data_IF_154767813118
#
_entry.id   IF_154767813118
#
_cell.length_a   1.000
_cell.length_b   1.000
_cell.length_c   1.000
_cell.angle_alpha   90.00
_cell.angle_beta   90.00
_cell.angle_gamma   90.00
#
_symmetry.space_group_name_H-M   'P 1'
#
loop_
_entity.id
_entity.type
_entity.pdbx_description
1 polymer ?
#
# COMPACT_ATOMS: atom_id res chain seq x y z
N UNK A 1 6.38 -18.96 -12.71
CA UNK A 1 6.14 -17.53 -12.30
C UNK A 1 5.57 -18.18 -10.81
N UNK A 2 5.69 -17.44 -10.06
CA UNK A 2 5.63 -18.14 -8.40
C UNK A 2 5.21 -16.30 -8.01
N UNK A 3 4.12 -16.65 -6.91
CA UNK A 3 3.81 -15.67 -5.63
C UNK A 3 4.32 -16.11 -4.37
N UNK A 4 5.29 -15.53 -3.60
CA UNK A 4 5.62 -16.03 -2.28
C UNK A 4 5.81 -14.93 -1.34
N UNK A 5 6.13 -15.14 -0.33
CA UNK A 5 6.31 -14.32 0.55
C UNK A 5 7.82 -13.75 0.45
N UNK A 6 7.68 -11.89 0.58
CA UNK A 6 9.37 -11.40 0.75
C UNK A 6 10.43 -12.15 1.76
N UNK A 7 11.29 -12.04 1.59
CA UNK A 7 12.27 -12.23 2.33
C UNK A 7 13.32 -11.17 2.73
N UNK A 8 13.86 -11.37 3.35
CA UNK A 8 15.51 -10.19 3.44
C UNK A 8 16.55 -10.57 2.36
N UNK A 9 16.98 -11.68 1.60
CA UNK A 9 17.42 -12.00 0.10
C UNK A 9 16.86 -11.37 -0.93
N UNK A 10 15.41 -10.75 -0.95
CA UNK A 10 14.99 -9.61 -2.00
C UNK A 10 15.44 -8.38 -1.93
N UNK A 11 15.66 -8.06 -0.96
CA UNK A 11 16.26 -6.90 -0.79
C UNK A 11 16.75 -6.17 -2.05
N UNK A 12 17.62 -6.45 -2.70
CA UNK A 12 18.07 -6.01 -3.67
C UNK A 12 17.13 -5.70 -5.00
N UNK A 13 16.45 -6.84 -5.10
CA UNK A 13 15.26 -6.59 -6.39
C UNK A 13 14.20 -5.91 -5.89
N UNK A 14 13.79 -5.63 -4.66
CA UNK A 14 12.73 -4.87 -3.98
C UNK A 14 12.94 -3.65 -4.09
N UNK A 15 14.85 -2.76 -3.87
CA UNK A 15 15.40 -2.00 -4.17
C UNK A 15 14.93 -1.34 -5.40
N UNK A 16 15.24 -2.24 -6.60
CA UNK A 16 15.21 -2.11 -7.92
C UNK A 16 13.35 -1.55 -8.34
N UNK A 17 12.72 -2.08 -7.83
CA UNK A 17 11.37 -2.41 -7.84
C UNK A 17 10.90 -0.84 -7.58
N UNK A 18 11.59 -0.40 -6.59
CA UNK A 18 11.51 1.17 -5.36
C UNK A 18 11.64 2.15 -6.70
N UNK A 19 13.43 2.10 -6.72
CA UNK A 19 13.84 2.66 -7.93
C UNK A 19 12.95 2.91 -9.11
N UNK A 20 12.66 2.04 -9.99
CA UNK A 20 11.40 2.29 -11.02
C UNK A 20 10.08 2.49 -10.65
N UNK A 21 9.90 2.30 -9.78
CA UNK A 21 8.93 3.38 -9.56
C UNK A 21 8.48 4.58 -9.04
N UNK A 22 9.80 4.92 -8.69
CA UNK A 22 9.80 5.96 -8.36
C UNK A 22 8.98 6.84 -7.17
N UNK A 23 8.78 8.12 -7.02
CA UNK A 23 8.28 8.97 -5.47
C UNK A 23 6.86 8.90 -5.48
N UNK A 24 6.35 7.55 -7.07
CA UNK A 24 4.82 7.30 -6.46
C UNK A 24 4.58 6.09 -5.47
N UNK A 25 5.45 5.24 -5.35
CA UNK A 25 4.71 4.34 -4.34
C UNK A 25 5.42 4.57 -3.30
N UNK A 26 4.59 5.09 -2.55
CA UNK A 26 5.31 5.89 -1.00
C UNK A 26 5.30 4.93 -0.19
N UNK A 27 4.76 3.51 -0.63
CA UNK A 27 4.33 2.03 0.50
C UNK A 27 5.50 1.49 -0.19
N UNK A 28 6.28 1.95 -0.75
CA UNK A 28 7.79 1.19 -1.45
C UNK A 28 8.75 1.66 -1.41
N UNK A 29 9.39 2.50 -0.32
CA UNK A 29 10.35 3.42 -0.34
C UNK A 29 11.77 2.53 -0.93
N UNK A 30 12.29 3.39 -1.61
CA UNK A 30 13.80 3.38 -2.89
C UNK A 30 14.65 3.97 -1.24
N UNK A 31 14.74 2.99 -0.38
CA UNK A 31 15.62 3.51 0.84
C UNK A 31 16.40 1.93 1.12
N UNK A 32 17.15 1.77 1.09
CA UNK A 32 17.88 0.02 1.38
C UNK A 32 17.55 -0.20 2.89
N UNK A 33 18.36 0.67 3.65
CA UNK A 33 17.95 0.76 5.34
C UNK A 33 16.08 0.02 5.64
N UNK A 34 15.54 1.46 5.12
CA UNK A 34 13.50 1.32 5.49
C UNK A 34 13.36 -0.16 4.96
N UNK A 35 13.74 -0.79 3.73
CA UNK A 35 13.33 -2.09 3.48
C UNK A 35 13.96 -2.96 3.86
N UNK A 36 15.32 -3.23 4.52
CA UNK A 36 15.78 -4.24 5.38
C UNK A 36 14.70 -4.24 6.39
N UNK A 37 14.91 -3.28 6.94
CA UNK A 37 13.89 -3.00 8.49
C UNK A 37 12.49 -3.50 8.27
N UNK A 38 11.94 -3.39 6.60
CA UNK A 38 10.56 -3.49 6.53
C UNK A 38 10.46 -5.61 6.49
N UNK A 39 11.59 -5.85 5.39
CA UNK A 39 11.76 -7.33 5.53
C UNK A 39 11.44 -8.15 6.97
N UNK A 40 12.29 -7.52 7.87
CA UNK A 40 12.58 -8.36 9.28
C UNK A 40 11.05 -8.06 9.80
N UNK A 41 10.62 -6.79 9.34
CA UNK A 41 9.00 -6.85 10.40
C UNK A 41 7.77 -8.31 9.54
N UNK A 42 8.40 -8.22 7.95
CA UNK A 42 7.55 -9.20 7.10
C UNK A 42 7.60 -10.50 7.71
N UNK A 43 8.81 -10.98 7.75
CA UNK A 43 9.60 -11.71 8.19
C UNK A 43 8.86 -12.50 9.64
N UNK A 44 9.14 -11.46 10.70
CA UNK A 44 8.82 -11.72 11.90
C UNK A 44 7.12 -11.82 12.02
N UNK A 45 6.06 -11.07 11.03
CA UNK A 45 4.97 -11.33 10.72
C UNK A 45 4.26 -12.51 10.05
N UNK A 46 4.79 -13.33 9.29
CA UNK A 46 4.78 -14.43 8.96
C UNK A 46 5.33 -15.89 9.67
N UNK A 47 5.93 -15.40 10.72
CA UNK A 47 6.53 -15.97 12.09
C UNK A 47 5.36 -15.80 13.24
N UNK A 48 4.70 -15.18 13.08
CA UNK A 48 2.62 -15.05 14.10
C UNK A 48 3.53 -13.96 15.48
N UNK A 49 4.82 -13.73 15.50
CA UNK A 49 5.26 -12.98 16.53
C UNK A 49 5.11 -11.65 16.49
N UNK A 50 4.09 -10.78 15.44
CA UNK A 50 3.77 -9.48 15.83
C UNK A 50 2.13 -9.63 16.14
N UNK A 51 1.86 -8.15 16.78
CA UNK A 51 0.46 -7.86 17.27
C UNK A 51 -0.30 -7.48 15.14
N UNK A 52 -1.16 -7.58 15.67
CA UNK A 52 -2.19 -6.91 14.74
C UNK A 52 -1.80 -5.55 14.06
N UNK A 53 -1.53 -4.91 15.05
CA UNK A 53 -1.14 -3.59 14.47
C UNK A 53 0.45 -2.98 14.15
N UNK A 54 1.05 -4.00 14.57
CA UNK A 54 2.68 -4.38 14.01
C UNK A 54 2.99 -5.26 12.52
N UNK A 55 1.79 -6.19 11.94
CA UNK A 55 2.09 -6.88 11.25
C UNK A 55 2.04 -6.63 9.78
N UNK A 56 3.24 -6.50 8.80
CA UNK A 56 3.46 -5.92 7.41
C UNK A 56 3.44 -7.72 6.88
N UNK A 57 2.72 -7.77 5.92
CA UNK A 57 2.43 -8.47 4.51
C UNK A 57 3.34 -8.67 3.24
N UNK A 58 4.26 -8.70 2.93
CA UNK A 58 4.68 -8.21 1.57
C UNK A 58 5.07 -9.71 0.80
N UNK A 59 4.94 -9.49 -0.20
CA UNK A 59 4.83 -10.55 -1.19
C UNK A 59 5.54 -10.12 -2.68
N UNK A 60 6.19 -11.00 -3.29
CA UNK A 60 7.12 -10.87 -4.41
C UNK A 60 6.46 -11.73 -5.60
N UNK A 61 6.75 -11.34 -6.57
CA UNK A 61 6.64 -12.52 -7.48
C UNK A 61 7.54 -12.23 -8.46
N UNK A 62 7.85 -13.65 -9.00
CA UNK A 62 8.89 -13.92 -9.77
C UNK A 62 8.29 -14.39 -11.22
N UNK A 63 8.91 -14.24 -11.99
CA UNK A 63 9.10 -14.93 -13.62
C UNK A 63 9.60 -16.70 -13.53
N UNK A 64 9.52 -16.91 -14.74
CA UNK A 64 10.01 -18.38 -15.03
C UNK A 64 11.10 -18.77 -14.98
N UNK A 65 11.92 -17.23 -14.67
CA UNK A 65 13.41 -17.67 -14.39
C UNK A 65 13.81 -17.19 -13.06
N UNK A 66 12.60 -16.95 -11.91
CA UNK A 66 13.07 -17.15 -10.69
C UNK A 66 13.44 -15.45 -10.20
N UNK A 67 13.32 -14.44 -11.39
CA UNK A 67 13.69 -12.96 -11.13
C UNK A 67 12.68 -12.08 -10.70
N UNK A 68 12.43 -11.58 -9.96
CA UNK A 68 11.86 -10.51 -9.15
C UNK A 68 11.14 -9.28 -9.71
N UNK A 69 9.63 -9.81 -10.71
CA UNK A 69 9.58 -8.62 -11.40
C UNK A 69 8.36 -7.90 -10.73
N UNK A 70 7.61 -8.15 -9.87
CA UNK A 70 6.76 -7.14 -8.95
C UNK A 70 6.28 -7.44 -7.66
N UNK A 71 6.01 -6.92 -7.22
CA UNK A 71 5.63 -7.11 -5.22
C UNK A 71 4.04 -6.46 -5.29
N UNK A 72 3.51 -7.04 -4.05
CA UNK A 72 1.87 -6.40 -3.16
C UNK A 72 2.27 -6.23 -1.86
N UNK A 73 1.76 -6.08 -1.03
CA UNK A 73 1.52 -5.84 0.37
C UNK A 73 0.26 -5.94 1.27
N UNK A 74 -0.02 -6.22 1.93
CA UNK A 74 -1.06 -5.82 3.21
C UNK A 74 -0.53 -5.81 3.92
N UNK A 75 -0.96 -4.45 4.82
CA UNK A 75 -0.90 -4.18 6.33
C UNK A 75 -2.06 -4.47 6.62
N UNK A 76 -1.87 -5.59 8.14
CA UNK A 76 -2.52 -6.34 8.95
C UNK A 76 -4.15 -5.06 9.61
N UNK A 77 -3.52 -3.86 10.25
CA UNK A 77 -4.09 -3.17 10.53
C UNK A 77 -3.91 -2.08 10.51
N UNK A 78 -4.57 -0.72 9.58
CA UNK A 78 -3.82 0.46 9.17
C UNK A 78 -4.18 1.44 10.30
N UNK A 79 -4.10 2.30 10.88
CA UNK A 79 -3.93 3.69 11.57
C UNK A 79 -4.08 2.90 13.12
N UNK A 80 -3.07 1.90 13.50
CA UNK A 80 -3.29 1.51 15.10
C UNK A 80 -2.16 2.32 16.01
N UNK A 81 -1.26 2.40 14.82
CA UNK A 81 0.06 2.91 15.65
C UNK A 81 0.14 4.53 15.25
N UNK A 82 0.15 4.79 14.32
CA UNK A 82 0.01 5.92 13.60
C UNK A 82 -1.46 6.50 13.05
N UNK A 83 -2.08 7.66 13.01
CA UNK A 83 -3.21 7.92 12.69
C UNK A 83 -3.57 7.73 10.80
N UNK A 84 -4.32 7.08 10.83
CA UNK A 84 -4.81 6.77 8.91
C UNK A 84 -5.98 7.50 8.67
N UNK A 85 -5.66 8.68 8.13
CA UNK A 85 -6.48 9.25 7.28
C UNK A 85 -7.13 9.59 6.57
N UNK A 86 -8.57 9.63 6.18
CA UNK A 86 -9.31 9.40 4.91
C UNK A 86 -10.09 10.82 4.91
N UNK A 87 -10.73 10.58 3.66
CA UNK A 87 -11.43 12.06 3.41
C UNK A 87 -12.96 10.66 2.97
N UNK A 88 -13.94 11.54 3.97
CA UNK A 88 -15.69 10.89 3.21
C UNK A 88 -16.00 12.20 2.51
N UNK A 89 -16.78 12.11 1.29
CA UNK A 89 -16.97 12.98 0.37
C UNK A 89 -18.51 12.95 1.11
N UNK A 90 -18.97 13.95 1.07
CA UNK A 90 -20.05 14.56 1.56
C UNK A 90 -20.51 16.20 0.57
N UNK A 91 -21.95 16.32 0.65
CA UNK A 91 -22.62 17.58 0.34
C UNK A 91 -22.60 18.32 1.00
N UNK A 92 -22.11 19.55 1.29
CA UNK A 92 -22.60 20.56 1.79
C UNK A 92 -23.72 21.49 1.36
N UNK A 93 -25.08 21.88 2.00
CA UNK A 93 -25.98 22.79 1.65
C UNK A 93 -26.27 24.12 2.48
N UNK A 94 -26.12 25.08 1.44
CA UNK A 94 -25.98 26.79 1.87
C UNK A 94 -27.21 27.15 1.15
N UNK A 95 -28.61 27.62 1.66
CA UNK A 95 -29.45 28.36 1.23
C UNK A 95 -29.57 29.75 1.96
N UNK A 96 -30.51 30.89 1.41
CA UNK A 96 -30.40 31.76 1.89
C UNK A 96 -32.08 32.49 0.76
N UNK A 97 -33.04 32.69 1.74
CA UNK A 97 -34.04 32.93 0.92
C UNK A 97 -34.49 34.73 0.18
N UNK A 98 -33.80 35.19 1.30
CA UNK A 98 -33.60 36.70 1.36
C UNK A 98 -32.95 37.03 -0.11
N UNK A 99 -31.33 35.95 -0.05
CA UNK A 99 -30.03 36.87 -1.67
C UNK A 99 -30.95 35.73 -2.52
N UNK A 100 -31.99 35.49 -1.98
CA UNK A 100 -32.31 34.06 -3.25
C UNK A 100 -31.56 33.00 -3.99
N UNK A 101 -30.78 32.58 -2.83
CA UNK A 101 -29.29 31.63 -2.51
C UNK A 101 -29.32 30.24 -2.66
N UNK A 102 -29.39 29.41 -3.71
CA UNK A 102 -29.00 27.78 -3.06
C UNK A 102 -28.04 27.48 -3.97
N UNK A 103 -27.03 26.69 -2.69
CA UNK A 103 -25.84 26.44 -3.03
C UNK A 103 -25.45 24.76 -2.61
N UNK A 104 -25.19 23.73 -3.46
CA UNK A 104 -24.81 22.57 -3.24
C UNK A 104 -23.40 22.49 -3.42
N UNK A 105 -22.71 21.80 -2.24
CA UNK A 105 -20.71 22.32 -2.51
C UNK A 105 -20.46 20.47 -2.17
N UNK A 106 -19.88 19.84 -3.10
CA UNK A 106 -19.10 19.32 -2.42
C UNK A 106 -18.19 19.17 -1.44
N UNK A 107 -17.59 18.33 -0.39
CA UNK A 107 -16.85 18.97 0.89
C UNK A 107 -16.23 17.43 1.34
N UNK A 108 -15.24 17.48 1.63
CA UNK A 108 -14.33 16.57 2.00
C UNK A 108 -14.07 16.74 3.49
N UNK A 109 -14.66 15.62 4.12
CA UNK A 109 -14.81 15.72 5.63
C UNK A 109 -13.49 14.81 6.12
N UNK A 110 -12.74 14.78 6.76
CA UNK A 110 -11.36 14.25 7.42
C UNK A 110 -12.20 13.07 8.37
N UNK A 111 -11.36 12.06 8.58
CA UNK A 111 -12.34 11.04 9.10
C UNK A 111 -10.89 9.82 9.22
N UNK A 112 -11.28 8.92 10.21
CA UNK A 112 -10.41 7.72 10.88
C UNK A 112 -11.04 6.69 10.58
N UNK A 113 -12.07 6.42 9.73
CA UNK A 113 -13.17 5.74 9.32
C UNK A 113 -12.69 4.50 9.51
N UNK A 114 -11.33 4.41 8.41
CA UNK A 114 -10.49 2.79 8.56
C UNK A 114 -9.43 2.59 8.97
N UNK A 115 -9.74 2.91 10.21
CA UNK A 115 -8.97 2.68 11.41
C UNK A 115 -9.09 1.26 12.04
N UNK A 116 -8.13 0.57 11.80
CA UNK A 116 -7.77 -0.97 12.27
C UNK A 116 -8.63 -1.89 10.66
N UNK A 117 -9.02 -1.54 9.76
CA UNK A 117 -9.07 -2.01 8.14
C UNK A 117 -7.57 -2.82 7.81
N UNK A 118 -7.96 -3.73 7.00
CA UNK A 118 -7.01 -4.16 6.32
C UNK A 118 -6.86 -3.41 4.94
N UNK A 119 -5.21 -2.93 5.19
CA UNK A 119 -4.60 -2.06 3.38
C UNK A 119 -4.19 -2.60 2.99
N UNK A 120 -4.75 -2.89 1.47
CA UNK A 120 -3.36 -3.67 -0.15
C UNK A 120 -3.01 -2.23 -0.06
N UNK A 121 -1.40 -2.38 0.15
CA UNK A 121 -0.45 -1.83 -0.68
C UNK A 121 1.16 -2.27 -1.78
N UNK A 122 1.62 -1.17 -1.74
CA UNK A 122 2.66 -1.43 -2.18
C UNK A 122 3.06 -2.50 -3.92
N UNK A 123 1.75 -2.57 -4.26
CA UNK A 123 1.01 -3.19 -5.38
C UNK A 123 1.99 -2.53 -6.73
N UNK A 124 3.09 -2.92 -7.31
CA UNK A 124 3.75 -2.48 -8.23
C UNK A 124 4.06 -4.15 -8.99
N UNK A 125 4.45 -3.69 -10.36
CA UNK A 125 4.76 -4.35 -11.30
C UNK A 125 6.14 -3.84 -12.74
N UNK A 126 6.77 -4.45 -12.44
CA UNK A 126 8.17 -3.74 -13.43
C UNK A 126 7.40 -3.54 -14.65
N UNK A 127 7.89 -2.19 -15.49
CA UNK A 127 7.42 -1.91 -16.95
C UNK A 127 7.39 -3.17 -17.99
N UNK A 128 8.30 -3.85 -18.50
CA UNK A 128 8.24 -4.83 -19.38
C UNK A 128 7.42 -5.77 -19.16
N UNK A 129 6.55 -5.66 -17.92
CA UNK A 129 5.86 -7.00 -17.86
C UNK A 129 4.36 -6.78 -17.37
N UNK A 130 4.29 -5.22 -17.90
CA UNK A 130 2.57 -4.25 -17.64
C UNK A 130 1.84 -4.89 -18.98
N UNK A 131 0.91 -5.12 -18.68
CA UNK A 131 0.05 -5.20 -19.78
C UNK A 131 0.16 -6.64 -20.22
N UNK A 132 0.01 -7.90 -19.12
CA UNK A 132 0.10 -8.91 -18.79
C UNK A 132 -0.92 -9.79 -18.41
N UNK A 133 -0.95 -10.67 -18.29
CA UNK A 133 -1.80 -11.69 -17.52
C UNK A 133 -0.78 -11.90 -15.47
N UNK A 134 0.37 -10.78 -15.56
CA UNK A 134 0.61 -10.72 -14.60
C UNK A 134 0.42 -10.28 -13.14
N UNK A 135 -0.55 -8.64 -13.83
CA UNK A 135 -0.76 -8.22 -12.56
C UNK A 135 -2.50 -8.78 -12.34
N UNK A 136 -2.73 -9.57 -12.62
CA UNK A 136 -4.01 -10.44 -12.01
C UNK A 136 -3.55 -11.32 -10.87
N UNK A 137 -1.78 -11.69 -11.03
CA UNK A 137 -1.29 -12.32 -9.84
C UNK A 137 -1.07 -12.16 -8.41
N UNK A 138 -0.53 -10.38 -8.54
CA UNK A 138 -0.62 -9.36 -7.18
C UNK A 138 -1.83 -9.09 -6.64
#
# INVERSE_FOLDING_TARGET
MLVRAATVADLPALLQLALEAGSGLTSLPASEERLERRLQTVEASFAGTLTMADADYLFVLEDASGQVIGTSGVLAAAGLREPWYSYRRGLTVTASRELNVYRQQPTLFLTNDLTGASALCSLFLSQPHRHSLYGRLL
#
